data_IF_130811822925
#
_entry.id   IF_130811822925
#
_cell.length_a   1.000
_cell.length_b   1.000
_cell.length_c   1.000
_cell.angle_alpha   90.00
_cell.angle_beta   90.00
_cell.angle_gamma   90.00
#
_symmetry.space_group_name_H-M   'P 1'
#
loop_
_entity.id
_entity.type
_entity.pdbx_description
1 polymer ?
#
# COMPACT_ATOMS: atom_id res chain seq x y z
N UNK A 1 21.01 14.48 -4.95
CA UNK A 1 20.22 15.67 -5.15
C UNK A 1 19.48 15.75 -3.63
N UNK A 2 20.08 17.44 -3.62
CA UNK A 2 19.84 18.13 -2.39
C UNK A 2 17.98 18.28 -2.72
N UNK A 3 17.02 17.67 -2.27
CA UNK A 3 15.62 17.98 -2.25
C UNK A 3 15.54 19.46 -2.89
N UNK A 4 14.79 19.42 -3.45
CA UNK A 4 13.97 21.17 -3.74
C UNK A 4 12.99 21.83 -3.02
N UNK A 5 13.55 23.07 -2.00
CA UNK A 5 12.79 23.19 -0.41
C UNK A 5 11.66 22.71 -0.28
N UNK A 6 10.36 22.85 -1.73
CA UNK A 6 9.33 22.37 -1.93
C UNK A 6 9.09 20.80 -0.96
N UNK A 7 10.48 20.04 -1.11
CA UNK A 7 9.82 18.70 -0.61
C UNK A 7 10.72 18.28 0.81
N UNK A 8 10.85 19.15 1.35
CA UNK A 8 11.18 19.32 3.15
C UNK A 8 10.44 19.97 3.69
N UNK A 9 9.30 18.97 3.97
CA UNK A 9 8.11 18.75 4.74
C UNK A 9 8.31 18.32 5.59
N UNK A 10 9.16 17.19 5.98
CA UNK A 10 9.51 16.47 7.13
C UNK A 10 8.73 16.70 8.21
N UNK A 11 8.02 16.01 9.19
CA UNK A 11 7.56 15.85 10.69
C UNK A 11 8.48 16.36 11.55
N UNK A 12 8.00 17.47 11.91
CA UNK A 12 9.24 18.38 12.86
C UNK A 12 9.20 17.61 14.79
N UNK A 13 10.18 17.07 14.78
CA UNK A 13 10.52 15.77 16.45
C UNK A 13 9.52 16.91 17.43
N UNK A 14 9.04 17.78 17.61
CA UNK A 14 8.01 18.50 18.70
C UNK A 14 6.75 18.60 17.95
N UNK A 15 6.48 18.15 16.78
CA UNK A 15 4.79 18.52 16.82
C UNK A 15 4.27 17.73 17.39
N UNK A 16 4.67 16.46 18.15
CA UNK A 16 3.45 15.51 18.90
C UNK A 16 3.04 16.30 20.31
N UNK A 17 3.65 17.61 20.87
CA UNK A 17 3.87 18.14 21.82
C UNK A 17 3.07 19.67 21.28
N UNK A 18 2.55 19.96 20.32
CA UNK A 18 1.49 21.12 19.75
C UNK A 18 0.26 20.01 19.09
N UNK A 19 -0.85 20.68 19.92
CA UNK A 19 -2.29 20.17 19.47
C UNK A 19 -2.83 20.69 18.43
N UNK A 20 -3.33 19.70 17.44
CA UNK A 20 -4.02 20.22 16.25
C UNK A 20 -4.73 21.57 15.87
N UNK A 21 -5.07 22.29 16.61
CA UNK A 21 -5.43 23.62 16.91
C UNK A 21 -4.50 24.65 16.57
N UNK A 22 -3.59 24.48 17.04
CA UNK A 22 -1.99 25.18 17.36
C UNK A 22 -1.45 24.97 15.59
N UNK A 23 -1.48 23.58 15.73
CA UNK A 23 -0.84 23.86 14.38
C UNK A 23 -1.50 23.68 13.17
N UNK A 24 -2.92 23.94 13.43
CA UNK A 24 -3.59 24.44 12.45
C UNK A 24 -3.22 26.33 11.96
N UNK A 25 -3.41 26.40 12.96
CA UNK A 25 -3.51 28.10 12.94
C UNK A 25 -1.54 28.39 13.13
N UNK A 26 -0.91 27.80 13.04
CA UNK A 26 0.52 28.41 12.91
C UNK A 26 0.97 29.19 11.57
N UNK A 27 1.09 30.26 11.78
CA UNK A 27 1.84 31.58 10.94
C UNK A 27 2.78 31.21 10.14
N UNK A 28 2.91 31.46 8.78
CA UNK A 28 3.52 31.10 7.77
C UNK A 28 4.55 31.48 8.11
N UNK A 29 5.39 31.77 8.81
CA UNK A 29 6.64 32.58 9.13
C UNK A 29 7.15 31.62 10.05
N UNK A 30 6.60 30.61 11.15
CA UNK A 30 7.06 29.42 11.98
C UNK A 30 7.24 28.57 11.34
N UNK A 31 8.46 27.71 11.68
CA UNK A 31 8.59 26.60 11.24
C UNK A 31 7.07 25.47 10.71
N UNK A 32 6.65 25.64 11.66
CA UNK A 32 5.08 24.37 11.41
C UNK A 32 4.38 24.96 10.00
N UNK A 33 3.82 26.39 10.38
CA UNK A 33 3.29 27.54 9.42
C UNK A 33 4.10 26.89 7.79
N UNK A 34 5.34 27.13 7.97
CA UNK A 34 6.47 26.73 6.48
C UNK A 34 6.57 25.78 5.76
N UNK A 35 6.62 24.27 6.86
CA UNK A 35 6.43 23.00 6.87
C UNK A 35 5.02 22.68 6.12
N UNK A 36 3.95 23.27 6.66
CA UNK A 36 2.46 22.94 6.20
C UNK A 36 2.50 23.72 5.05
N UNK A 37 2.88 24.62 4.60
CA UNK A 37 2.96 25.44 3.20
C UNK A 37 3.42 24.70 2.05
N UNK A 38 4.59 24.11 2.46
CA UNK A 38 5.62 23.19 1.33
C UNK A 38 4.72 21.89 1.12
N UNK A 39 4.23 21.48 2.43
CA UNK A 39 3.28 20.12 2.40
C UNK A 39 2.11 20.63 1.05
N UNK A 40 1.25 21.31 1.80
CA UNK A 40 0.00 21.81 0.83
C UNK A 40 0.63 22.38 -0.92
N UNK A 41 1.95 22.93 -0.98
CA UNK A 41 2.64 23.00 -2.56
C UNK A 41 2.75 21.89 -2.98
N UNK A 42 3.68 21.03 -2.26
CA UNK A 42 3.86 19.52 -3.22
C UNK A 42 2.54 18.74 -3.35
N UNK A 43 1.84 18.88 -2.61
CA UNK A 43 0.38 17.93 -2.62
C UNK A 43 -0.76 18.50 -4.25
N UNK A 44 -0.52 20.26 -4.24
CA UNK A 44 -1.26 20.39 -5.60
C UNK A 44 -0.28 20.73 -6.22
N UNK A 45 1.07 20.62 -6.32
CA UNK A 45 1.84 20.96 -7.91
C UNK A 45 2.95 19.42 -7.75
N UNK A 46 2.53 18.35 -7.41
CA UNK A 46 3.38 17.69 -7.60
C UNK A 46 2.61 16.30 -7.43
N UNK A 47 2.09 15.82 -6.73
CA UNK A 47 1.07 14.80 -5.92
C UNK A 47 -0.16 15.20 -7.35
N UNK A 48 -1.16 16.01 -7.19
CA UNK A 48 -2.05 16.15 -7.96
C UNK A 48 -1.64 16.17 -9.57
N UNK A 49 -0.71 16.37 -10.02
CA UNK A 49 -0.22 16.77 -11.18
C UNK A 49 0.40 15.25 -11.84
N UNK A 50 0.80 14.24 -11.17
CA UNK A 50 1.59 13.11 -11.05
C UNK A 50 -0.15 12.60 -11.18
N UNK A 51 -0.69 12.25 -10.22
CA UNK A 51 -2.02 12.01 -10.23
C UNK A 51 -2.75 11.53 -11.08
N UNK A 52 -3.68 13.17 -11.72
CA UNK A 52 -3.91 13.60 -13.11
C UNK A 52 -3.26 12.85 -14.11
N UNK A 53 -1.93 12.73 -14.51
CA UNK A 53 -1.58 13.15 -15.70
C UNK A 53 -0.62 11.81 -16.41
N UNK A 54 -0.55 10.74 -15.02
CA UNK A 54 0.05 9.37 -14.94
C UNK A 54 -1.27 8.48 -14.29
N UNK A 55 -0.88 8.48 -13.10
CA UNK A 55 -1.49 7.55 -12.19
C UNK A 55 -3.63 7.11 -12.58
N UNK A 56 -3.83 7.67 -12.93
CA UNK A 56 -5.28 7.86 -13.96
C UNK A 56 -5.25 7.25 -15.09
N UNK A 57 -3.63 7.19 -15.63
CA UNK A 57 -3.65 6.31 -17.14
C UNK A 57 -3.76 5.15 -16.86
N UNK A 58 -3.56 4.53 -15.80
CA UNK A 58 -3.18 3.44 -15.44
C UNK A 58 -4.45 2.48 -15.92
N UNK A 59 -4.26 1.02 -17.00
CA UNK A 59 -5.20 0.38 -16.84
C UNK A 59 -5.21 -0.80 -16.11
N UNK A 60 -4.15 -1.06 -15.51
CA UNK A 60 -3.41 -2.14 -14.71
C UNK A 60 -2.57 -1.63 -13.50
N UNK A 61 -2.72 -2.26 -12.46
CA UNK A 61 -2.20 -2.07 -11.54
C UNK A 61 -1.55 -3.00 -10.35
N UNK A 62 -0.43 -3.29 -9.83
CA UNK A 62 0.29 -4.11 -8.81
C UNK A 62 0.06 -2.98 -7.48
N UNK A 63 -0.38 -4.12 -6.65
CA UNK A 63 -0.30 -3.35 -5.13
C UNK A 63 0.67 -4.71 -3.93
N UNK A 64 1.14 -4.27 -3.77
CA UNK A 64 2.64 -4.74 -3.08
C UNK A 64 2.52 -4.87 -1.81
N UNK A 65 2.17 -6.16 -0.93
CA UNK A 65 1.62 -5.88 0.30
C UNK A 65 2.81 -6.95 1.26
N UNK A 66 3.52 -6.16 2.35
CA UNK A 66 4.16 -7.17 3.17
C UNK A 66 2.73 -7.76 4.00
N UNK A 67 2.54 -8.89 3.95
CA UNK A 67 1.62 -10.43 4.85
C UNK A 67 2.25 -10.05 6.30
N UNK A 68 3.57 -10.39 6.20
CA UNK A 68 4.34 -10.71 6.82
C UNK A 68 4.38 -10.00 8.48
N UNK A 69 4.79 -9.10 7.88
CA UNK A 69 5.03 -7.70 8.84
C UNK A 69 3.69 -7.76 9.96
N UNK A 70 2.73 -7.51 9.61
CA UNK A 70 1.28 -7.41 10.63
C UNK A 70 1.71 -8.85 11.29
N UNK A 71 1.04 -9.49 10.70
CA UNK A 71 0.88 -10.98 11.27
C UNK A 71 2.51 -11.33 12.64
N UNK A 72 3.65 -10.55 12.74
CA UNK A 72 4.75 -10.88 13.34
C UNK A 72 4.11 -9.61 14.50
N UNK A 73 3.96 -8.50 14.07
CA UNK A 73 3.09 -7.59 15.31
C UNK A 73 2.02 -7.38 15.85
N UNK A 74 0.95 -8.08 15.62
CA UNK A 74 -0.24 -9.08 16.30
C UNK A 74 -1.47 -8.17 15.87
N UNK A 75 -2.67 -8.76 16.04
CA UNK A 75 -3.88 -8.87 15.62
C UNK A 75 -4.21 -7.20 15.40
N UNK A 76 -3.63 -6.00 16.16
CA UNK A 76 -3.40 -4.71 16.32
C UNK A 76 -3.27 -4.13 14.98
N UNK A 77 -2.14 -4.60 14.34
CA UNK A 77 -0.94 -4.13 12.65
C UNK A 77 -1.83 -4.73 12.06
N UNK A 78 -2.44 -5.96 12.21
CA UNK A 78 -3.30 -6.73 10.52
C UNK A 78 -4.57 -6.09 10.86
N UNK A 79 -4.87 -5.66 11.77
CA UNK A 79 -6.75 -4.96 11.79
C UNK A 79 -6.34 -3.04 11.17
N UNK A 80 -5.07 -2.36 11.44
CA UNK A 80 -4.54 -1.11 10.79
C UNK A 80 -4.12 -1.77 9.30
N UNK A 81 -3.24 -2.44 8.49
CA UNK A 81 -3.65 -2.99 7.40
C UNK A 81 -4.19 -3.34 6.46
N UNK A 82 -5.48 -4.05 6.99
CA UNK A 82 -6.68 -3.71 6.54
C UNK A 82 -7.18 -2.73 6.04
N UNK A 83 -7.45 -1.73 6.93
CA UNK A 83 -7.98 -0.19 6.92
C UNK A 83 -7.29 0.45 6.05
N UNK A 84 -5.64 0.33 5.86
CA UNK A 84 -5.06 0.89 5.37
C UNK A 84 -5.29 0.44 3.49
N UNK A 85 -5.18 -0.94 3.50
CA UNK A 85 -5.75 -1.47 1.91
C UNK A 85 -6.98 -1.21 1.43
N UNK A 86 -7.75 -0.98 2.59
CA UNK A 86 -9.31 -0.38 2.07
C UNK A 86 -9.14 0.91 1.78
N UNK A 87 -8.46 1.86 2.46
CA UNK A 87 -8.87 3.44 2.15
C UNK A 87 -7.59 3.48 0.89
N UNK A 88 -6.53 2.43 0.80
CA UNK A 88 -5.98 2.50 -0.94
C UNK A 88 -7.10 2.43 -1.90
N UNK A 89 -7.82 1.25 -2.08
CA UNK A 89 -8.48 0.63 -2.93
C UNK A 89 -9.18 1.79 -3.04
N UNK A 90 -10.06 2.75 -1.80
CA UNK A 90 -11.09 3.65 -2.08
C UNK A 90 -10.89 5.07 -2.83
N UNK A 91 -9.51 4.98 -2.80
CA UNK A 91 -8.84 5.88 -3.89
C UNK A 91 -8.04 5.79 -5.09
N UNK A 92 -8.65 4.19 -5.57
CA UNK A 92 -8.77 4.24 -7.20
C UNK A 92 -10.08 4.72 -7.44
N UNK A 93 -10.13 5.28 -8.42
CA UNK A 93 -11.28 5.46 -9.01
C UNK A 93 -11.47 4.32 -10.06
N UNK A 94 -12.56 3.34 -9.81
CA UNK A 94 -13.02 2.56 -10.26
C UNK A 94 -13.89 3.33 -11.14
N UNK A 95 -13.93 3.38 -12.46
CA UNK A 95 -14.62 4.35 -13.05
C UNK A 95 -15.98 4.57 -12.90
N UNK A 96 -16.52 5.10 -12.70
CA UNK A 96 -18.10 5.93 -12.67
C UNK A 96 -18.44 5.11 -14.11
N UNK A 97 -18.89 4.22 -14.28
CA UNK A 97 -18.99 4.12 -15.93
C UNK A 97 -21.15 4.68 -16.01
N UNK A 98 -20.19 6.05 -16.40
CA UNK A 98 -21.16 6.82 -17.47
C UNK A 98 -20.48 6.28 -18.99
N UNK A 99 -21.38 5.82 -19.63
CA UNK A 99 -21.10 5.13 -21.19
C UNK A 99 -20.30 6.15 -22.09
N UNK A 100 -20.23 8.15 -21.97
CA UNK A 100 -19.35 8.36 -22.51
C UNK A 100 -17.94 8.44 -21.66
N UNK A 101 -17.29 7.93 -20.69
CA UNK A 101 -16.66 8.03 -19.85
C UNK A 101 -15.60 7.00 -20.28
N UNK A 102 -16.17 6.21 -20.90
CA UNK A 102 -15.30 4.22 -21.28
C UNK A 102 -14.93 4.56 -22.27
N UNK A 103 -15.45 5.67 -23.30
CA UNK A 103 -14.85 5.37 -24.57
C UNK A 103 -13.61 6.40 -24.72
N UNK A 104 -13.23 7.36 -23.35
CA UNK A 104 -12.34 7.94 -23.12
C UNK A 104 -11.40 8.29 -22.38
N UNK A 105 -11.50 7.49 -21.22
CA UNK A 105 -10.37 7.40 -19.91
C UNK A 105 -10.27 6.20 -19.52
N UNK A 106 -8.88 5.84 -19.35
CA UNK A 106 -8.47 4.40 -19.13
C UNK A 106 -8.92 4.22 -17.71
N UNK A 107 -9.67 2.98 -17.26
CA UNK A 107 -10.18 2.58 -16.31
C UNK A 107 -9.19 1.69 -15.67
N UNK A 108 -8.89 1.06 -14.62
CA UNK A 108 -8.21 -0.39 -14.14
C UNK A 108 -9.10 -1.19 -14.04
N UNK A 109 -8.94 -2.44 -15.32
CA UNK A 109 -9.56 -3.33 -15.28
C UNK A 109 -9.14 -4.22 -14.72
N UNK A 110 -7.87 -4.31 -14.31
CA UNK A 110 -7.14 -5.44 -13.51
C UNK A 110 -6.35 -5.16 -12.67
N UNK A 111 -6.40 -5.73 -11.05
CA UNK A 111 -5.70 -5.32 -10.36
C UNK A 111 -5.11 -6.28 -9.95
N UNK A 112 -3.51 -6.69 -9.07
CA UNK A 112 -2.80 -7.70 -8.86
C UNK A 112 -2.43 -7.51 -7.55
N UNK A 113 -2.38 -8.08 -6.56
CA UNK A 113 -2.40 -8.07 -4.95
C UNK A 113 -0.74 -9.35 -5.17
N UNK A 114 0.13 -8.67 -4.52
CA UNK A 114 1.27 -9.46 -4.70
C UNK A 114 1.57 -9.46 -3.02
N UNK A 115 1.56 -10.41 -2.65
CA UNK A 115 2.47 -10.76 -1.18
C UNK A 115 3.87 -10.51 -1.16
N UNK A 116 4.54 -9.97 -1.13
CA UNK A 116 5.86 -9.60 -0.90
C UNK A 116 6.90 -10.49 0.03
N UNK A 117 7.94 -10.85 -0.17
CA UNK A 117 8.70 -11.58 0.72
C UNK A 117 8.78 -13.08 0.52
N UNK A 118 7.51 -13.39 -0.55
CA UNK A 118 7.43 -14.87 -0.52
C UNK A 118 8.66 -16.01 -0.29
N UNK A 119 9.70 -15.44 -0.36
CA UNK A 119 10.81 -15.88 0.09
C UNK A 119 11.30 -16.18 1.32
N UNK A 120 10.72 -15.72 2.80
CA UNK A 120 10.92 -15.52 3.56
C UNK A 120 9.98 -16.96 4.44
N UNK A 121 8.89 -17.28 3.73
CA UNK A 121 8.40 -18.74 3.61
C UNK A 121 8.39 -19.70 3.08
N UNK A 122 8.18 -21.28 3.70
CA UNK A 122 8.71 -22.58 3.02
C UNK A 122 7.63 -22.54 1.95
N UNK A 123 7.91 -23.78 0.99
CA UNK A 123 6.91 -23.75 -0.42
C UNK A 123 5.91 -23.83 0.10
N UNK A 124 5.71 -25.03 1.19
CA UNK A 124 4.32 -25.63 1.63
C UNK A 124 3.69 -24.59 2.11
N UNK A 125 4.02 -23.22 2.96
CA UNK A 125 3.15 -22.19 3.10
C UNK A 125 3.01 -21.17 2.38
N UNK A 126 3.81 -21.06 0.94
CA UNK A 126 3.42 -19.93 -0.22
C UNK A 126 1.70 -19.95 -0.50
N UNK A 127 0.71 -21.21 -0.46
CA UNK A 127 -0.87 -21.12 -0.35
C UNK A 127 -1.47 -20.50 0.67
N UNK A 128 -1.04 -20.76 1.85
CA UNK A 128 -1.30 -20.25 3.20
C UNK A 128 -1.20 -18.46 3.07
N UNK A 129 0.18 -18.10 2.71
CA UNK A 129 0.31 -16.54 2.64
C UNK A 129 -0.34 -15.30 1.86
N UNK A 130 -0.97 -16.75 0.10
CA UNK A 130 -1.76 -15.71 -0.38
C UNK A 130 -3.05 -15.55 -0.11
N UNK A 131 -3.74 -16.57 1.07
CA UNK A 131 -4.96 -17.08 1.62
C UNK A 131 -4.85 -15.82 2.97
N UNK A 132 -3.81 -15.35 3.50
CA UNK A 132 -3.49 -14.44 4.22
C UNK A 132 -4.13 -12.91 3.81
N UNK A 133 -3.26 -13.09 2.51
CA UNK A 133 -3.05 -11.74 1.48
C UNK A 133 -4.57 -11.69 0.86
N UNK A 134 -5.74 -12.79 0.73
CA UNK A 134 -6.88 -12.41 0.43
C UNK A 134 -8.31 -12.32 1.43
N UNK A 135 -7.16 -12.70 2.64
CA UNK A 135 -8.40 -12.21 4.33
C UNK A 135 -8.28 -10.47 4.39
N UNK A 136 -6.99 -10.36 3.98
CA UNK A 136 -6.30 -9.03 4.29
C UNK A 136 -7.39 -7.81 3.49
N UNK A 137 -7.77 -8.61 2.07
CA UNK A 137 -7.82 -7.39 1.41
C UNK A 137 -9.85 -7.94 0.49
N UNK A 138 -9.98 -9.18 1.61
CA UNK A 138 -11.47 -9.00 1.29
C UNK A 138 -12.10 -8.25 1.21
N UNK A 139 -12.53 -6.98 2.01
CA UNK A 139 -13.64 -5.84 1.90
C UNK A 139 -13.42 -5.21 0.54
N UNK A 140 -12.03 -5.12 0.28
CA UNK A 140 -12.09 -4.30 -0.86
C UNK A 140 -12.09 -5.23 -2.22
N UNK A 141 -12.02 -6.32 -2.21
CA UNK A 141 -12.17 -7.47 -3.28
C UNK A 141 -13.43 -7.39 -3.37
N UNK A 142 -14.08 -7.19 -2.56
CA UNK A 142 -16.20 -7.19 -2.62
C UNK A 142 -16.38 -6.04 -3.56
N UNK A 143 -15.73 -5.02 -2.89
CA UNK A 143 -16.30 -3.44 -3.40
C UNK A 143 -15.87 -3.49 -4.90
N UNK A 144 -14.92 -4.27 -5.56
CA UNK A 144 -13.92 -4.03 -6.83
C UNK A 144 -14.89 -4.90 -7.54
N UNK A 145 -15.21 -5.96 -7.22
CA UNK A 145 -15.82 -7.01 -7.90
C UNK A 145 -17.67 -6.34 -8.68
N UNK A 146 -17.90 -5.68 -7.72
CA UNK A 146 -19.37 -4.91 -7.80
C UNK A 146 -19.10 -3.98 -8.99
N UNK A 147 -17.68 -3.32 -9.22
CA UNK A 147 -17.23 -2.58 -10.50
C UNK A 147 -16.52 -3.18 -11.57
N UNK A 148 -16.88 -4.20 -11.77
CA UNK A 148 -16.38 -5.55 -12.51
C UNK A 148 -14.45 -5.27 -12.78
N UNK A 149 -14.37 -5.24 -11.87
CA UNK A 149 -12.63 -5.23 -12.06
C UNK A 149 -12.12 -6.44 -11.68
N UNK A 150 -11.19 -6.90 -13.12
CA UNK A 150 -10.15 -8.62 -12.76
C UNK A 150 -9.57 -8.02 -11.55
N UNK A 151 -9.47 -9.28 -10.45
CA UNK A 151 -8.55 -8.99 -9.46
C UNK A 151 -7.57 -10.65 -9.14
N UNK A 152 -6.73 -10.46 -9.24
CA UNK A 152 -5.82 -11.70 -8.84
C UNK A 152 -5.28 -11.47 -7.47
N UNK A 153 -4.33 -12.79 -6.88
CA UNK A 153 -3.66 -12.40 -5.54
C UNK A 153 -2.34 -13.69 -6.33
N UNK A 154 -0.76 -13.45 -5.88
CA UNK A 154 -0.30 -14.07 -5.61
C UNK A 154 1.16 -13.50 -5.18
N UNK A 155 1.82 -14.87 -4.39
CA UNK A 155 3.52 -14.68 -3.46
C UNK A 155 4.22 -13.99 -4.60
N UNK A 156 5.25 -13.34 -4.33
CA UNK A 156 6.35 -12.84 -4.87
C UNK A 156 7.74 -12.33 -4.01
N UNK A 157 8.45 -12.85 -4.41
CA UNK A 157 10.17 -12.75 -3.52
C UNK A 157 10.63 -11.56 -4.99
N UNK A 158 11.10 -10.93 -4.80
CA UNK A 158 12.05 -10.15 -5.66
C UNK A 158 13.61 -10.71 -5.81
N UNK A 159 14.20 -11.33 -5.24
CA UNK A 159 15.26 -12.08 -4.86
C UNK A 159 15.07 -13.51 -4.26
N UNK A 160 15.36 -14.37 -4.87
CA UNK A 160 14.83 -15.61 -3.13
C UNK A 160 16.81 -15.52 -2.61
N UNK A 161 16.41 -15.45 -1.58
CA UNK A 161 17.74 -15.17 -0.69
C UNK A 161 17.82 -16.56 0.39
N UNK A 162 16.57 -17.06 0.20
CA UNK A 162 16.20 -18.79 0.58
C UNK A 162 16.04 -19.72 0.36
N UNK A 163 16.72 -20.40 0.62
CA UNK A 163 16.45 -22.12 0.09
C UNK A 163 15.43 -23.12 0.64
N UNK A 164 14.22 -24.01 0.19
CA UNK A 164 13.81 -24.94 1.24
C UNK A 164 14.58 -26.25 1.54
N UNK A 165 14.40 -26.15 2.78
CA UNK A 165 15.06 -27.81 3.00
C UNK A 165 13.82 -28.32 4.38
N UNK A 166 14.71 -29.85 4.50
CA UNK A 166 14.45 -30.28 5.52
C UNK A 166 14.84 -30.60 6.73
N UNK A 167 14.14 -30.53 7.87
CA UNK A 167 15.40 -29.93 9.38
C UNK A 167 14.61 -31.30 10.31
N UNK A 168 15.21 -31.80 11.09
CA UNK A 168 14.76 -32.91 11.59
C UNK A 168 14.82 -32.75 12.75
N UNK A 169 13.60 -32.37 13.99
CA UNK A 169 13.69 -32.02 15.12
C UNK A 169 12.72 -32.90 16.16
N UNK A 170 13.73 -33.20 16.86
CA UNK A 170 13.46 -34.77 17.91
C UNK A 170 12.63 -35.79 17.00
N UNK A 171 13.30 -36.71 15.67
CA UNK A 171 12.49 -37.35 15.39
C UNK A 171 11.16 -37.10 13.76
N UNK A 172 10.59 -35.87 14.06
CA UNK A 172 9.85 -34.90 13.16
C UNK A 172 10.75 -34.06 11.63
N UNK A 173 10.61 -34.64 10.66
CA UNK A 173 11.05 -33.59 10.09
C UNK A 173 10.34 -32.67 9.48
N UNK A 174 10.87 -31.45 9.03
CA UNK A 174 9.69 -29.96 9.59
C UNK A 174 10.51 -29.34 8.55
N UNK A 175 9.40 -28.47 7.38
CA UNK A 175 10.31 -27.99 6.67
C UNK A 175 10.34 -26.51 6.99
N UNK A 176 12.05 -26.35 6.48
CA UNK A 176 12.31 -24.96 7.10
C UNK A 176 13.28 -24.23 5.99
N UNK A 177 13.68 -22.92 6.09
CA UNK A 177 14.53 -22.03 4.82
C UNK A 177 15.98 -22.52 5.38
N UNK A 178 16.62 -22.19 4.52
CA UNK A 178 18.04 -22.45 4.55
C UNK A 178 18.85 -21.10 3.76
#
# INVERSE_FOLDING_TARGET
>A
MAGAPALQFFPWPDVDAWGESKLAQADKHTNAGMLRERFNYYCEKVVKGFYKNHFLRFDRQIVLVDCLQPLNSGPQAFNDMRLALTQLMQSFHYGQRTLFRRLFSPVIDKLLFAATKADHVTIDQHANMVSLLQQLIQDAWQNAAFEGISMDCLGLASVQATTSGIIDVNGEKIPALR
#
